data_IF_385956183110
#
_entry.id   IF_385956183110
#
_cell.length_a   1.000
_cell.length_b   1.000
_cell.length_c   1.000
_cell.angle_alpha   90.00
_cell.angle_beta   90.00
_cell.angle_gamma   90.00
#
_symmetry.space_group_name_H-M   'P 1'
#
loop_
_entity.id
_entity.type
_entity.pdbx_description
1 polymer ?
#
# COMPACT_ATOMS: atom_id res chain seq x y z
N UNK A 1 -45.70 -56.37 -34.78
CA UNK A 1 -45.45 -55.34 -35.33
C UNK A 1 -45.55 -54.19 -33.83
N UNK A 2 -44.19 -53.70 -33.62
CA UNK A 2 -44.38 -53.07 -32.24
C UNK A 2 -43.34 -51.84 -32.95
N UNK A 3 -44.06 -50.56 -32.73
CA UNK A 3 -43.71 -49.29 -33.54
C UNK A 3 -42.94 -48.85 -32.31
N UNK A 4 -41.89 -48.11 -32.67
CA UNK A 4 -40.76 -47.99 -31.49
C UNK A 4 -40.93 -46.31 -31.32
N UNK A 5 -41.49 -45.28 -29.97
CA UNK A 5 -41.38 -44.49 -29.84
C UNK A 5 -40.22 -44.16 -29.24
N UNK A 6 -39.20 -43.14 -30.05
CA UNK A 6 -38.03 -42.39 -29.61
C UNK A 6 -38.61 -40.88 -28.58
N UNK A 7 -37.91 -40.69 -27.32
CA UNK A 7 -38.27 -40.07 -26.52
C UNK A 7 -36.83 -38.83 -26.70
N UNK A 8 -37.60 -37.77 -27.44
CA UNK A 8 -36.90 -36.64 -27.16
C UNK A 8 -36.45 -35.71 -26.04
N UNK A 9 -35.38 -36.05 -25.57
CA UNK A 9 -35.03 -35.56 -24.18
C UNK A 9 -33.89 -34.05 -24.82
N UNK A 10 -34.93 -32.94 -24.68
CA UNK A 10 -33.97 -31.47 -24.66
C UNK A 10 -33.42 -31.20 -23.34
N UNK A 11 -32.13 -31.23 -23.61
CA UNK A 11 -31.33 -30.72 -22.48
C UNK A 11 -31.13 -29.51 -22.68
N UNK A 12 -31.56 -28.85 -21.87
CA UNK A 12 -31.71 -27.14 -21.54
C UNK A 12 -30.47 -27.18 -20.99
N UNK A 13 -29.39 -26.38 -21.18
CA UNK A 13 -28.28 -25.46 -20.59
C UNK A 13 -28.49 -24.55 -19.77
N UNK A 14 -28.99 -24.61 -18.60
CA UNK A 14 -28.63 -23.26 -17.79
C UNK A 14 -26.88 -22.83 -17.26
N UNK A 15 -27.25 -21.63 -18.05
CA UNK A 15 -25.69 -21.32 -17.63
C UNK A 15 -25.29 -21.48 -16.54
N UNK A 16 -24.06 -22.01 -16.06
CA UNK A 16 -23.75 -22.10 -14.37
C UNK A 16 -22.78 -20.43 -14.37
N UNK A 17 -24.31 -19.65 -13.35
CA UNK A 17 -23.22 -18.55 -12.54
C UNK A 17 -22.14 -19.48 -12.01
N UNK A 18 -20.94 -18.51 -12.07
CA UNK A 18 -19.55 -19.33 -11.89
C UNK A 18 -19.59 -18.54 -10.56
N UNK A 19 -19.93 -18.47 -9.55
CA UNK A 19 -19.31 -17.68 -8.23
C UNK A 19 -18.32 -17.81 -7.87
N UNK A 20 -17.12 -17.01 -7.99
CA UNK A 20 -16.10 -17.50 -7.49
C UNK A 20 -15.98 -17.17 -6.37
N UNK A 21 -15.74 -18.06 -5.66
CA UNK A 21 -15.59 -18.15 -4.45
C UNK A 21 -14.59 -17.02 -3.70
N UNK A 22 -15.08 -16.38 -2.91
CA UNK A 22 -14.11 -14.91 -1.96
C UNK A 22 -13.11 -15.67 -1.77
N UNK A 23 -11.93 -14.99 -2.82
CA UNK A 23 -10.29 -15.24 -2.13
C UNK A 23 -9.99 -15.41 -1.15
N UNK A 24 -9.50 -16.23 0.12
CA UNK A 24 -9.48 -16.54 1.27
C UNK A 24 -8.05 -16.06 1.11
N UNK A 25 -7.81 -14.85 1.52
CA UNK A 25 -6.80 -14.59 2.44
C UNK A 25 -5.70 -15.12 2.94
N UNK A 26 -4.34 -15.59 2.35
CA UNK A 26 -3.63 -16.07 2.93
C UNK A 26 -2.66 -15.00 3.06
N UNK A 27 -1.86 -14.85 4.04
CA UNK A 27 -0.90 -14.32 4.62
C UNK A 27 0.19 -13.52 3.48
N UNK A 28 0.00 -12.13 3.39
CA UNK A 28 1.21 -11.48 2.22
C UNK A 28 2.56 -12.07 2.70
N UNK A 29 3.38 -13.03 1.23
CA UNK A 29 4.56 -13.27 1.30
C UNK A 29 5.95 -12.08 1.73
N UNK A 30 6.84 -12.37 1.85
CA UNK A 30 7.69 -10.99 1.95
C UNK A 30 7.91 -10.85 1.00
N UNK A 31 7.74 -11.81 -0.35
CA UNK A 31 8.21 -11.40 -1.61
C UNK A 31 6.83 -10.54 -2.15
N UNK A 32 5.48 -11.22 -1.62
CA UNK A 32 4.64 -9.82 -2.48
C UNK A 32 4.72 -8.73 -1.26
N UNK A 33 5.17 -8.30 -0.44
CA UNK A 33 5.45 -7.30 0.32
C UNK A 33 6.87 -6.48 -0.76
N UNK A 34 7.60 -7.44 -0.95
CA UNK A 34 8.65 -6.38 -1.64
C UNK A 34 8.34 -5.81 -3.01
N UNK A 35 7.23 -7.03 -3.95
CA UNK A 35 6.60 -6.08 -5.00
C UNK A 35 5.80 -5.45 -5.00
N UNK A 36 5.11 -5.05 -3.64
CA UNK A 36 4.32 -4.13 -3.38
C UNK A 36 5.13 -2.82 -3.24
N UNK A 37 6.78 -2.83 -3.08
CA UNK A 37 7.20 -1.34 -2.58
C UNK A 37 7.20 -0.64 -3.57
N UNK A 38 6.64 -1.22 -4.91
CA UNK A 38 7.67 -0.19 -6.26
C UNK A 38 6.67 0.99 -6.29
N UNK A 39 5.54 1.05 -6.39
CA UNK A 39 4.71 2.32 -6.24
C UNK A 39 3.93 2.20 -5.55
N UNK A 40 3.94 3.17 -3.79
CA UNK A 40 3.52 2.79 -3.22
C UNK A 40 2.32 3.82 -3.09
N UNK A 41 1.13 4.26 -2.98
CA UNK A 41 0.33 5.30 -3.08
C UNK A 41 -0.51 5.46 -1.15
N UNK A 42 -0.31 7.10 -0.75
CA UNK A 42 -0.60 7.48 0.27
C UNK A 42 -1.32 8.12 0.10
N UNK A 43 -2.95 7.90 0.86
CA UNK A 43 -4.08 9.24 0.85
C UNK A 43 -3.81 10.07 1.39
N UNK A 44 -4.58 11.24 0.87
CA UNK A 44 -4.69 12.42 1.61
C UNK A 44 -6.00 12.98 1.18
N UNK A 45 -7.16 13.04 2.10
CA UNK A 45 -8.67 13.62 1.43
C UNK A 45 -7.81 14.98 1.07
N UNK A 46 -7.13 15.70 1.78
CA UNK A 46 -7.07 17.34 1.21
C UNK A 46 -6.96 17.63 -0.25
N UNK A 47 -6.77 16.39 -1.23
CA UNK A 47 -6.26 16.67 -2.66
C UNK A 47 -7.56 16.20 -3.52
N UNK A 48 -8.84 15.57 -2.66
CA UNK A 48 -9.68 14.74 -3.29
C UNK A 48 -10.43 15.95 -4.51
N UNK A 49 -10.84 17.27 -3.64
CA UNK A 49 -12.29 17.80 -4.43
C UNK A 49 -13.40 17.45 -4.33
N UNK A 50 -14.23 17.34 -5.63
CA UNK A 50 -15.18 16.51 -5.81
C UNK A 50 -15.16 14.85 -5.97
N UNK A 51 -14.29 13.96 -6.02
CA UNK A 51 -13.80 12.50 -5.81
C UNK A 51 -14.29 12.14 -4.40
N UNK A 52 -14.45 10.90 -4.06
CA UNK A 52 -14.21 10.31 -3.45
C UNK A 52 -12.57 9.58 -3.30
N UNK A 53 -12.36 9.30 -1.93
CA UNK A 53 -11.14 8.38 -2.11
C UNK A 53 -10.94 7.32 -2.51
N UNK A 54 -12.40 6.22 -2.53
CA UNK A 54 -12.71 5.13 -3.62
C UNK A 54 -11.91 5.06 -4.36
N UNK A 55 -12.95 6.19 -5.16
CA UNK A 55 -12.66 6.31 -6.72
C UNK A 55 -10.94 7.04 -7.23
N UNK A 56 -10.77 7.50 -6.38
CA UNK A 56 -9.18 7.66 -6.55
C UNK A 56 -8.10 6.57 -6.52
N UNK A 57 -8.71 5.82 -5.00
CA UNK A 57 -7.59 4.58 -5.01
C UNK A 57 -7.78 3.71 -6.03
N UNK A 58 -8.91 3.27 -6.65
CA UNK A 58 -9.49 2.66 -8.12
C UNK A 58 -8.23 2.90 -8.94
N UNK A 59 -8.40 4.63 -9.38
CA UNK A 59 -7.66 5.19 -10.54
C UNK A 59 -6.51 4.69 -10.56
N UNK A 60 -5.32 4.59 -8.98
CA UNK A 60 -4.21 4.83 -8.87
C UNK A 60 -3.70 3.21 -9.25
N UNK A 61 -4.61 1.95 -8.39
CA UNK A 61 -4.15 0.76 -8.78
C UNK A 61 -4.95 0.45 -9.65
N UNK A 62 -5.48 0.83 -10.62
CA UNK A 62 -5.94 0.19 -12.22
C UNK A 62 -4.70 0.51 -12.64
N UNK A 63 -4.08 1.75 -12.30
CA UNK A 63 -2.62 2.20 -13.51
C UNK A 63 -1.41 2.27 -13.09
N UNK A 64 -1.41 1.27 -11.95
CA UNK A 64 0.05 0.69 -11.54
C UNK A 64 0.14 1.11 -10.04
N UNK A 65 -0.37 1.26 -9.29
CA UNK A 65 -0.10 1.52 -7.77
C UNK A 65 0.06 0.63 -6.90
N UNK A 66 0.89 -0.23 -6.56
CA UNK A 66 1.28 -1.54 -6.15
C UNK A 66 1.11 -1.82 -4.52
N UNK A 67 0.42 -0.99 -4.33
CA UNK A 67 0.65 -0.54 -2.25
C UNK A 67 -0.03 0.39 -2.01
N UNK A 68 -1.24 0.54 -0.78
CA UNK A 68 -2.10 1.17 -0.77
C UNK A 68 -1.89 1.50 1.16
N UNK A 69 -2.14 3.11 1.14
CA UNK A 69 -2.01 3.64 2.96
C UNK A 69 -3.09 4.33 2.95
N UNK A 70 -4.46 4.11 3.66
CA UNK A 70 -4.88 4.75 4.29
C UNK A 70 -4.45 5.84 5.26
N UNK A 71 -4.39 7.06 4.85
CA UNK A 71 -3.37 7.84 5.46
C UNK A 71 -4.71 9.12 5.82
N UNK A 72 -5.54 9.46 7.05
CA UNK A 72 -5.98 10.42 7.70
C UNK A 72 -6.15 11.30 8.87
N UNK A 73 -5.61 11.97 8.81
CA UNK A 73 -4.80 12.48 10.56
C UNK A 73 -5.45 12.75 11.50
N UNK A 74 -7.25 13.65 10.93
CA UNK A 74 -7.46 14.27 11.78
C UNK A 74 -8.83 13.25 12.06
N UNK A 75 -9.19 12.55 11.42
CA UNK A 75 -10.44 11.35 11.25
C UNK A 75 -10.36 10.51 12.57
N UNK A 76 -11.38 10.11 13.28
CA UNK A 76 -11.89 9.44 14.42
C UNK A 76 -11.44 7.94 13.49
N UNK A 77 -11.33 7.14 14.58
CA UNK A 77 -11.28 5.29 14.35
C UNK A 77 -12.39 5.31 13.68
N UNK A 78 -13.17 5.46 14.17
CA UNK A 78 -14.96 4.85 13.57
C UNK A 78 -14.60 5.84 11.70
N UNK A 79 -14.28 6.74 11.52
CA UNK A 79 -14.13 7.25 10.05
C UNK A 79 -13.26 6.73 9.46
N UNK A 80 -12.21 6.69 9.56
CA UNK A 80 -11.00 5.73 9.56
C UNK A 80 -11.69 4.10 8.66
N UNK A 81 -12.19 3.34 9.94
CA UNK A 81 -12.70 2.26 9.70
C UNK A 81 -14.12 2.37 8.89
N UNK A 82 -14.89 3.25 8.64
CA UNK A 82 -15.71 3.44 7.40
C UNK A 82 -15.09 4.01 6.08
N UNK A 83 -14.04 4.23 5.91
CA UNK A 83 -13.12 4.88 4.84
C UNK A 83 -12.29 3.42 4.43
N UNK A 84 -11.58 2.87 5.35
CA UNK A 84 -11.03 1.48 4.64
C UNK A 84 -12.47 0.49 4.43
N UNK A 85 -13.44 0.08 4.64
CA UNK A 85 -14.37 -0.48 4.56
C UNK A 85 -14.83 -0.30 2.56
N UNK A 86 -14.53 1.25 2.22
CA UNK A 86 -14.61 1.30 1.02
C UNK A 86 -13.52 1.06 -0.08
N UNK A 87 -12.83 0.96 0.71
CA UNK A 87 -11.51 0.57 -0.11
C UNK A 87 -10.33 -0.43 -0.15
N UNK A 88 -11.07 -1.24 0.47
CA UNK A 88 -10.77 -2.78 0.94
C UNK A 88 -11.15 -3.47 -0.09
N UNK A 89 -11.91 -3.35 -0.64
CA UNK A 89 -12.32 -4.14 -1.72
C UNK A 89 -11.92 -3.69 -2.92
N UNK A 90 -11.48 -2.79 -3.16
CA UNK A 90 -10.90 -2.46 -4.31
C UNK A 90 -9.42 -3.31 -4.24
N UNK A 91 -8.70 -3.05 -2.88
CA UNK A 91 -7.21 -3.28 -2.99
C UNK A 91 -7.33 -4.60 -2.94
N UNK A 92 -8.12 -5.45 -2.85
CA UNK A 92 -8.70 -7.31 -2.64
C UNK A 92 -8.67 -7.61 -4.53
N UNK A 93 -9.56 -7.22 -5.50
CA UNK A 93 -9.70 -6.96 -6.62
C UNK A 93 -8.65 -6.95 -7.17
N UNK A 94 -7.89 -5.96 -6.68
CA UNK A 94 -6.49 -6.14 -7.74
C UNK A 94 -5.10 -6.42 -7.09
N UNK A 95 -5.20 -7.26 -5.97
CA UNK A 95 -4.38 -8.11 -5.19
C UNK A 95 -3.26 -7.13 -4.46
N UNK A 96 -3.84 -5.77 -4.03
CA UNK A 96 -2.29 -4.33 -3.87
C UNK A 96 -3.04 -4.84 -2.33
N UNK A 97 -1.77 -4.92 -1.73
CA UNK A 97 -1.57 -4.78 0.26
C UNK A 97 -1.89 -3.55 0.33
N UNK A 98 -3.36 -3.21 1.74
CA UNK A 98 -4.16 -2.37 1.90
C UNK A 98 -3.64 -1.88 3.26
N UNK A 99 -3.30 -0.89 4.01
CA UNK A 99 -2.57 -0.80 5.55
C UNK A 99 -3.26 0.27 6.14
N UNK A 100 -3.41 0.96 6.66
CA UNK A 100 -3.63 2.07 7.78
C UNK A 100 -2.69 2.79 8.38
N UNK A 101 -2.41 3.55 8.42
CA UNK A 101 -1.86 4.86 8.90
C UNK A 101 -1.86 5.29 10.55
N UNK A 102 -1.13 4.99 11.57
CA UNK A 102 -0.94 5.04 12.74
C UNK A 102 -1.97 4.06 13.35
N UNK A 103 -3.19 4.13 12.81
CA UNK A 103 -4.15 4.15 13.80
C UNK A 103 -4.20 2.32 13.68
N UNK A 104 -3.95 1.48 14.52
CA UNK A 104 -4.12 -0.07 14.86
C UNK A 104 -5.21 -0.54 15.27
N UNK A 105 -5.89 0.31 15.92
CA UNK A 105 -7.26 -0.46 16.26
C UNK A 105 -8.37 -0.37 15.12
N UNK A 106 -7.82 0.74 14.52
CA UNK A 106 -8.84 1.21 13.17
C UNK A 106 -8.22 -0.56 11.95
N UNK A 107 -6.94 -0.18 11.70
CA UNK A 107 -6.49 -1.34 11.04
C UNK A 107 -6.90 -2.97 11.72
N UNK A 108 -7.52 -3.05 12.82
CA UNK A 108 -7.82 -4.76 12.99
C UNK A 108 -8.90 -4.66 12.89
N UNK A 109 -9.91 -3.33 12.82
CA UNK A 109 -11.75 -3.30 13.19
C UNK A 109 -12.03 -3.45 11.37
N UNK A 110 -11.30 -2.64 10.68
CA UNK A 110 -11.73 -2.90 9.19
C UNK A 110 -10.96 -4.13 8.51
N UNK A 111 -10.03 -4.62 9.48
CA UNK A 111 -9.56 -5.79 8.81
C UNK A 111 -8.53 -5.81 7.55
N UNK A 112 -7.77 -4.53 7.80
CA UNK A 112 -6.43 -4.38 6.90
C UNK A 112 -5.30 -5.54 7.02
N UNK A 113 -4.61 -4.80 6.04
CA UNK A 113 -3.66 -6.40 5.64
C UNK A 113 -2.48 -6.15 6.74
N UNK A 114 -2.80 -4.89 7.27
CA UNK A 114 -1.80 -4.33 8.18
C UNK A 114 -2.02 -2.43 8.92
N UNK A 115 -0.64 -2.29 9.11
CA UNK A 115 -0.39 -1.13 9.61
C UNK A 115 0.56 -0.20 9.27
N UNK A 116 0.99 1.25 8.95
CA UNK A 116 2.48 1.52 9.04
C UNK A 116 2.20 2.47 10.33
N UNK A 117 3.36 2.53 11.19
CA UNK A 117 3.82 2.90 12.10
C UNK A 117 5.29 4.33 11.85
N UNK A 118 4.49 5.63 12.91
CA UNK A 118 5.72 6.18 12.86
C UNK A 118 6.65 5.84 14.56
N UNK A 119 7.92 6.52 14.87
CA UNK A 119 8.62 6.19 15.72
C UNK A 119 7.50 6.79 17.08
N UNK A 120 6.91 7.91 17.19
CA UNK A 120 6.00 8.59 18.05
C UNK A 120 4.80 7.90 18.42
N UNK A 121 4.29 6.96 18.08
CA UNK A 121 3.17 6.13 17.87
C UNK A 121 3.09 4.86 18.23
N UNK A 122 2.46 4.02 18.10
CA UNK A 122 1.89 2.48 18.93
C UNK A 122 3.70 1.59 17.92
N UNK A 123 4.39 1.28 18.92
CA UNK A 123 5.41 0.59 18.60
C UNK A 123 5.38 -0.17 17.68
N UNK A 124 6.39 -0.95 17.29
CA UNK A 124 6.16 -1.90 16.23
C UNK A 124 5.53 -3.27 16.50
N UNK A 125 6.20 -3.64 17.81
CA UNK A 125 6.20 -4.93 18.72
C UNK A 125 4.92 -4.61 19.04
N UNK A 126 3.91 -3.69 19.45
CA UNK A 126 2.93 -3.88 20.22
C UNK A 126 1.90 -3.95 19.07
N UNK A 127 1.80 -3.21 17.87
CA UNK A 127 1.46 -3.43 16.96
C UNK A 127 1.07 -4.58 16.29
N UNK A 128 2.20 -5.72 16.10
CA UNK A 128 2.60 -6.61 16.19
C UNK A 128 1.46 -7.76 16.38
N UNK A 129 1.90 -7.31 18.02
CA UNK A 129 0.75 -8.36 19.36
C UNK A 129 -0.30 -8.26 18.75
N UNK A 130 -1.00 -7.02 18.44
CA UNK A 130 -2.28 -6.71 18.12
C UNK A 130 -3.35 -6.90 17.23
N UNK A 131 -2.44 -6.90 15.84
CA UNK A 131 -2.49 -7.22 14.80
C UNK A 131 -2.45 -8.84 14.28
N UNK A 132 -1.56 -9.32 15.37
CA UNK A 132 -0.55 -10.56 14.79
C UNK A 132 -0.35 -11.06 13.96
N UNK A 133 0.59 -12.36 14.00
CA UNK A 133 1.71 -12.54 13.04
C UNK A 133 1.53 -12.38 11.33
N UNK A 134 0.53 -12.50 10.75
CA UNK A 134 0.04 -12.40 9.40
C UNK A 134 0.00 -11.19 8.83
N UNK A 135 -0.13 -10.32 9.81
CA UNK A 135 -0.43 -8.73 9.67
C UNK A 135 1.09 -8.16 8.67
N UNK A 136 0.66 -6.84 8.22
CA UNK A 136 2.32 -6.84 7.27
C UNK A 136 1.95 -5.45 8.69
N UNK A 137 3.34 -5.29 9.18
CA UNK A 137 3.97 -4.17 10.15
C UNK A 137 4.97 -3.00 9.14
N UNK A 138 4.70 -2.00 8.83
CA UNK A 138 5.41 -1.10 7.92
C UNK A 138 6.10 0.34 9.28
N UNK A 139 7.50 0.45 9.05
CA UNK A 139 7.78 1.36 10.43
C UNK A 139 8.58 2.22 9.61
N UNK A 140 8.33 3.74 9.84
CA UNK A 140 8.96 5.05 9.89
C UNK A 140 10.22 5.02 10.24
N UNK A 141 11.50 5.19 9.44
CA UNK A 141 12.98 5.12 9.64
C UNK A 141 13.86 6.30 8.99
N UNK A 142 14.55 7.18 9.77
CA UNK A 142 15.06 8.35 9.27
C UNK A 142 16.77 7.87 9.49
N UNK A 143 17.31 7.06 10.25
CA UNK A 143 18.66 6.77 10.99
C UNK A 143 18.95 5.36 10.69
N UNK A 144 19.71 4.55 10.64
CA UNK A 144 20.75 3.07 10.51
C UNK A 144 20.14 2.67 11.69
N UNK A 145 20.15 3.43 13.41
CA UNK A 145 19.74 2.80 14.07
C UNK A 145 18.24 2.71 14.84
N UNK A 146 17.36 3.41 13.93
CA UNK A 146 16.21 3.37 14.03
C UNK A 146 15.46 2.67 13.18
N UNK A 147 16.62 2.08 11.98
CA UNK A 147 16.12 1.01 11.27
C UNK A 147 16.32 -0.38 11.27
N UNK A 148 17.02 -0.66 12.18
CA UNK A 148 17.72 -1.89 12.81
C UNK A 148 16.96 -2.12 13.80
N UNK A 149 16.55 -1.23 14.65
CA UNK A 149 15.83 -1.50 16.17
C UNK A 149 14.22 -1.87 15.55
N UNK A 150 13.98 -1.13 14.78
CA UNK A 150 11.91 -1.44 13.83
C UNK A 150 12.44 -2.92 13.34
N UNK A 151 13.47 -3.20 12.44
CA UNK A 151 13.50 -4.73 12.02
C UNK A 151 13.49 -5.85 13.32
N UNK A 152 14.43 -5.81 14.39
CA UNK A 152 14.56 -6.29 15.52
C UNK A 152 13.25 -6.56 16.26
N UNK A 153 12.03 -5.76 15.87
CA UNK A 153 10.82 -5.31 16.72
C UNK A 153 9.69 -6.23 15.84
N UNK A 154 10.38 -6.72 14.80
CA UNK A 154 9.49 -7.27 13.78
C UNK A 154 9.05 -6.38 12.69
N UNK A 155 9.12 -5.31 11.87
CA UNK A 155 8.50 -4.80 10.72
C UNK A 155 8.79 -5.78 10.12
N UNK A 156 7.98 -5.41 9.12
CA UNK A 156 7.92 -6.47 7.51
C UNK A 156 8.83 -5.06 6.52
N UNK A 157 8.60 -4.63 6.74
CA UNK A 157 9.01 -2.85 5.88
C UNK A 157 9.64 -1.69 6.23
N UNK A 158 10.64 -0.87 5.70
CA UNK A 158 10.64 0.15 5.98
C UNK A 158 10.43 1.55 4.88
N UNK A 159 9.49 2.83 5.89
CA UNK A 159 9.45 4.09 4.77
C UNK A 159 10.45 4.60 5.54
N UNK A 160 11.37 5.01 3.81
CA UNK A 160 12.76 5.78 4.26
C UNK A 160 12.78 7.23 4.05
N UNK A 161 12.56 8.73 5.21
CA UNK A 161 12.62 9.97 4.30
C UNK A 161 12.29 10.74 5.60
N UNK A 162 12.02 11.91 5.33
CA UNK A 162 11.94 12.89 4.15
C UNK A 162 12.93 12.67 3.10
N UNK A 163 13.02 12.48 1.50
CA UNK A 163 13.89 12.69 1.03
C UNK A 163 14.12 13.98 0.21
N UNK A 164 13.21 15.00 0.35
CA UNK A 164 12.88 16.05 -0.34
C UNK A 164 11.79 16.77 0.73
N UNK A 165 11.99 17.85 0.73
CA UNK A 165 11.65 18.79 1.67
C UNK A 165 10.01 18.88 1.11
N UNK A 166 9.08 18.91 1.92
CA UNK A 166 7.77 18.32 1.68
C UNK A 166 6.89 19.56 2.91
N UNK A 167 5.47 19.90 2.31
CA UNK A 167 4.66 20.26 3.39
C UNK A 167 3.71 19.22 3.80
N UNK A 168 3.71 18.42 3.53
CA UNK A 168 2.73 17.11 4.06
C UNK A 168 3.00 16.60 5.19
N UNK A 169 4.42 16.66 5.72
CA UNK A 169 5.06 16.72 7.13
C UNK A 169 5.94 17.43 6.90
N UNK A 170 5.70 18.35 7.95
CA UNK A 170 6.05 19.53 8.10
C UNK A 170 7.41 19.13 8.97
N UNK A 171 7.31 18.19 9.98
CA UNK A 171 8.41 17.67 11.01
C UNK A 171 9.15 16.75 10.63
N UNK A 172 9.39 16.48 9.58
CA UNK A 172 10.02 15.31 8.88
C UNK A 172 11.91 16.07 8.75
N UNK A 173 12.14 15.15 9.54
CA UNK A 173 13.64 15.50 9.34
C UNK A 173 14.63 14.77 7.94
N UNK A 174 15.29 15.94 6.92
CA UNK A 174 15.65 15.12 6.00
C UNK A 174 16.67 14.50 6.08
N UNK A 175 16.35 13.14 4.89
CA UNK A 175 17.32 11.97 5.00
C UNK A 175 17.82 11.64 3.68
N UNK A 176 19.14 11.82 4.11
CA UNK A 176 19.82 12.11 2.36
C UNK A 176 20.05 10.90 1.61
N UNK A 177 20.77 11.06 0.47
CA UNK A 177 20.59 9.69 -0.90
C UNK A 177 21.83 8.60 0.33
N UNK A 178 22.55 9.53 1.10
CA UNK A 178 24.18 8.74 1.44
C UNK A 178 23.09 8.07 2.57
N UNK A 179 22.68 8.71 3.41
CA UNK A 179 21.90 7.82 4.46
C UNK A 179 20.48 6.37 4.56
N UNK A 180 20.20 6.95 3.30
CA UNK A 180 18.87 6.08 2.44
C UNK A 180 19.82 4.68 1.81
N UNK A 181 20.76 5.09 1.41
CA UNK A 181 21.86 3.85 1.08
C UNK A 181 22.27 3.18 2.18
N UNK A 182 22.47 3.63 3.28
CA UNK A 182 23.63 3.25 4.28
C UNK A 182 22.32 2.11 5.18
N UNK A 183 20.98 2.92 5.05
CA UNK A 183 19.72 2.16 6.24
C UNK A 183 19.60 1.18 4.73
N UNK A 184 19.70 0.96 3.54
CA UNK A 184 18.95 -0.04 2.63
C UNK A 184 20.36 -1.28 3.02
N UNK A 185 21.06 -1.10 3.22
CA UNK A 185 22.61 -1.66 3.41
C UNK A 185 22.34 -2.37 4.87
N UNK A 186 21.60 -1.78 5.84
CA UNK A 186 22.07 -2.16 7.47
C UNK A 186 21.00 -3.30 7.87
N UNK A 187 19.86 -3.39 6.44
CA UNK A 187 18.64 -3.90 7.34
C UNK A 187 18.31 -5.19 5.95
N UNK A 188 17.75 -6.47 6.29
CA UNK A 188 17.00 -7.44 5.31
C UNK A 188 15.51 -6.96 4.82
N UNK A 189 15.04 -6.08 4.96
CA UNK A 189 13.67 -5.65 5.22
C UNK A 189 13.73 -5.25 3.74
N UNK A 190 12.71 -4.94 3.19
CA UNK A 190 12.34 -4.05 1.68
C UNK A 190 12.21 -2.38 2.07
N UNK A 191 12.80 -1.42 2.33
CA UNK A 191 13.02 -0.21 2.22
C UNK A 191 12.21 0.98 0.81
N UNK A 192 11.27 1.41 1.21
CA UNK A 192 10.81 2.59 0.25
C UNK A 192 11.28 3.57 0.45
N UNK A 193 11.55 4.48 -0.37
CA UNK A 193 11.51 6.08 -0.37
C UNK A 193 10.22 6.76 0.14
N UNK A 194 10.16 7.77 0.60
CA UNK A 194 8.96 8.81 0.86
C UNK A 194 9.75 9.92 1.20
N UNK A 195 8.71 10.97 0.78
CA UNK A 195 8.79 12.55 1.13
C UNK A 195 8.55 13.06 0.06
N UNK A 196 8.46 14.46 -0.41
CA UNK A 196 8.84 15.18 -1.76
C UNK A 196 8.92 14.58 -3.00
N UNK A 197 8.75 13.49 -3.27
CA UNK A 197 8.75 12.44 -4.37
C UNK A 197 7.38 12.42 -4.97
N UNK A 198 8.06 13.05 -6.41
CA UNK A 198 6.89 13.29 -7.58
C UNK A 198 7.81 12.75 -9.04
N UNK A 199 7.25 13.22 -9.88
CA UNK A 199 7.93 12.69 -11.34
C UNK A 199 9.09 13.74 -11.72
N UNK A 200 9.70 13.26 -11.90
CA UNK A 200 11.27 13.99 -12.29
C UNK A 200 12.10 14.43 -11.40
N UNK A 201 11.68 13.55 -10.09
CA UNK A 201 12.63 13.83 -8.38
C UNK A 201 13.15 11.86 -8.35
N UNK A 202 12.58 10.65 -8.55
CA UNK A 202 12.71 9.91 -8.31
C UNK A 202 14.13 9.69 -8.44
N UNK A 203 15.06 10.12 -9.08
CA UNK A 203 16.68 10.11 -9.33
C UNK A 203 17.29 9.83 -7.98
N UNK A 204 16.70 10.47 -7.44
CA UNK A 204 17.24 10.28 -5.74
C UNK A 204 17.17 8.99 -4.80
N UNK A 205 16.52 8.03 -5.20
CA UNK A 205 15.98 6.38 -5.26
C UNK A 205 17.36 6.16 -6.06
N UNK A 206 17.96 6.36 -7.21
CA UNK A 206 18.98 5.54 -7.99
C UNK A 206 19.98 5.32 -6.98
N UNK A 207 20.52 3.39 -7.14
CA UNK A 207 21.81 2.70 -6.69
C UNK A 207 21.68 2.78 -4.64
N UNK A 208 20.67 3.26 -4.02
CA UNK A 208 20.36 3.46 -3.03
C UNK A 208 19.85 1.90 -2.31
N UNK A 209 19.33 0.73 -2.92
CA UNK A 209 18.99 -0.11 -2.44
C UNK A 209 17.70 -0.68 -2.33
N UNK A 210 16.63 0.70 -2.90
CA UNK A 210 15.26 1.08 -2.08
C UNK A 210 14.49 0.22 -3.24
N UNK A 211 13.32 -0.45 -2.43
CA UNK A 211 12.38 -1.49 -3.29
C UNK A 211 11.34 -0.55 -4.31
N UNK A 212 11.43 0.60 -4.47
CA UNK A 212 10.09 1.73 -5.03
C UNK A 212 9.99 2.80 -3.90
N UNK A 213 8.87 3.79 -4.25
CA UNK A 213 8.91 5.20 -4.09
C UNK A 213 7.25 5.52 -3.18
N UNK A 214 7.38 5.90 -1.95
CA UNK A 214 5.98 6.12 -1.38
C UNK A 214 5.62 6.96 -1.93
N UNK A 215 4.38 7.90 -2.32
CA UNK A 215 4.18 9.44 -2.65
C UNK A 215 2.62 9.21 -2.25
N UNK A 216 2.23 10.77 -2.11
CA UNK A 216 0.69 11.63 -1.45
C UNK A 216 0.47 12.10 -2.65
N UNK A 217 0.84 13.33 -2.61
CA UNK A 217 0.18 14.36 -3.62
C UNK A 217 1.16 14.19 -5.06
N UNK A 218 1.71 13.35 -5.45
CA UNK A 218 2.29 12.77 -6.73
C UNK A 218 1.18 12.16 -7.37
N UNK A 219 0.02 11.79 -6.87
CA UNK A 219 -0.95 11.12 -7.14
C UNK A 219 -1.87 10.89 -7.00
N UNK A 220 -2.44 11.58 -5.65
CA UNK A 220 -3.88 12.28 -5.14
C UNK A 220 -4.08 13.71 -5.33
N UNK A 221 -3.21 14.83 -5.92
CA UNK A 221 -3.84 15.94 -6.22
C UNK A 221 -3.43 16.21 -7.45
N UNK A 222 -3.48 15.09 -8.45
CA UNK A 222 -2.95 15.24 -9.79
C UNK A 222 -4.89 15.32 -10.44
N UNK A 223 -4.54 16.26 -11.35
CA UNK A 223 -6.00 16.21 -12.16
C UNK A 223 -6.24 14.34 -12.92
N UNK A 224 -5.37 14.31 -13.65
CA UNK A 224 -5.38 13.02 -13.90
C UNK A 224 -4.47 12.14 -13.28
N UNK A 225 -5.58 11.59 -11.81
CA UNK A 225 -4.67 10.16 -11.58
C UNK A 225 -4.03 8.81 -12.09
N UNK A 226 -4.96 8.45 -13.02
CA UNK A 226 -4.53 7.33 -14.26
C UNK A 226 -3.05 7.81 -14.76
N UNK A 227 -3.06 9.03 -15.23
CA UNK A 227 -2.10 9.42 -16.01
C UNK A 227 -0.19 9.51 -15.31
N UNK A 228 -0.46 10.26 -14.18
CA UNK A 228 0.44 10.47 -13.05
C UNK A 228 0.78 8.84 -12.40
N UNK A 229 -0.52 8.08 -12.11
CA UNK A 229 0.14 7.24 -11.72
C UNK A 229 1.19 6.14 -12.43
N UNK A 230 1.03 5.92 -13.74
CA UNK A 230 1.74 5.22 -14.61
C UNK A 230 3.01 6.26 -15.19
N UNK A 231 3.09 7.31 -15.20
CA UNK A 231 3.96 8.43 -15.60
C UNK A 231 5.21 7.89 -14.21
N UNK A 232 5.04 7.43 -12.81
CA UNK A 232 5.55 7.12 -11.59
C UNK A 232 5.86 6.12 -12.04
N UNK A 233 5.14 4.90 -11.91
CA UNK A 233 5.18 3.59 -12.20
C UNK A 233 6.36 3.49 -13.24
N UNK A 234 6.68 4.12 -14.43
CA UNK A 234 7.13 3.87 -15.73
C UNK A 234 8.58 4.50 -15.17
N UNK A 235 8.82 5.69 -14.83
CA UNK A 235 10.10 6.34 -13.76
C UNK A 235 10.32 5.73 -12.76
N UNK A 236 9.96 4.73 -12.39
CA UNK A 236 10.83 4.19 -10.84
C UNK A 236 11.36 2.73 -11.96
N UNK A 237 10.21 2.08 -13.18
CA UNK A 237 10.77 0.83 -13.76
C UNK A 237 12.32 1.12 -14.36
N UNK A 238 12.40 2.39 -14.70
CA UNK A 238 13.77 2.92 -15.28
C UNK A 238 14.66 3.66 -14.39
N UNK A 239 14.06 3.66 -13.04
CA UNK A 239 15.34 3.56 -11.89
C UNK A 239 15.99 3.08 -11.26
N UNK A 240 15.20 1.68 -10.89
CA UNK A 240 15.35 0.56 -9.83
C UNK A 240 15.68 -0.43 -10.80
#
# INVERSE_FOLDING_TARGET
MAESIRDGSVLTHSPECSTKAPCSRGPWSPEDIRRGMHLYAVTDSAWLGERTLAECVEQAVENGATFVQLREKHASTEEIVGLAQTIIPICRAHRVPFLIDDDVEAAKLAGADGVHVGQSDTACAEARRILGPDAIVGVSAQTVEEARAAEEAGADYLGVGALIPTPTKPDAIDVTKDELARICSAVSIPVVGIGGLHAGTLDVLADTGVYGAAVVSAIFAADDIPAATRALAAEIDRIL
#
